data_IF_745819586276
#
_entry.id   IF_745819586276
#
_cell.length_a   1.000
_cell.length_b   1.000
_cell.length_c   1.000
_cell.angle_alpha   90.00
_cell.angle_beta   90.00
_cell.angle_gamma   90.00
#
_symmetry.space_group_name_H-M   'P 1'
#
loop_
_entity.id
_entity.type
_entity.pdbx_description
1 polymer ?
#
# COMPACT_ATOMS: atom_id res chain seq x y z
N UNK A 1 33.20 3.39 -6.53
CA UNK A 1 34.39 3.86 -5.41
C UNK A 1 34.47 3.08 -4.29
N UNK A 2 33.16 1.78 -4.15
CA UNK A 2 33.36 1.04 -3.00
C UNK A 2 34.78 0.31 -2.54
N UNK A 3 35.57 -0.55 -3.43
CA UNK A 3 36.59 -0.66 -2.78
C UNK A 3 37.81 -0.23 -3.00
N UNK A 4 37.78 1.05 -3.42
CA UNK A 4 38.78 2.14 -2.89
C UNK A 4 38.62 2.63 -1.37
N UNK A 5 37.43 2.85 -0.84
CA UNK A 5 37.27 2.88 0.82
C UNK A 5 37.19 1.84 1.39
N UNK A 6 37.21 0.82 1.35
CA UNK A 6 38.03 -0.44 2.19
C UNK A 6 39.43 -0.92 2.01
N UNK A 7 39.92 -0.66 0.91
CA UNK A 7 41.15 0.00 0.91
C UNK A 7 41.61 1.11 2.14
N UNK A 8 41.28 2.00 1.66
CA UNK A 8 41.64 3.26 3.07
C UNK A 8 41.14 2.26 4.22
N UNK A 9 39.55 2.05 4.85
CA UNK A 9 39.75 1.65 5.86
C UNK A 9 40.28 0.42 6.68
N UNK A 10 40.38 -0.69 5.73
CA UNK A 10 41.38 -1.75 6.37
C UNK A 10 43.01 -1.36 6.24
N UNK A 11 43.34 -0.52 5.56
CA UNK A 11 44.67 -0.63 5.19
C UNK A 11 45.79 -2.12 4.13
N UNK A 12 46.47 -2.49 5.40
CA UNK A 12 46.97 -4.00 5.17
C UNK A 12 46.34 -5.01 5.14
N UNK A 13 44.83 -5.13 5.76
CA UNK A 13 44.30 -6.21 5.90
C UNK A 13 43.23 -5.94 4.97
N UNK A 14 43.38 -5.11 3.46
CA UNK A 14 42.70 -5.23 2.57
C UNK A 14 43.94 -5.98 1.95
N UNK A 15 45.27 -5.32 1.95
CA UNK A 15 46.07 -5.72 0.85
C UNK A 15 46.65 -8.12 1.28
N UNK A 16 46.40 -8.13 2.56
CA UNK A 16 46.05 -9.60 2.94
C UNK A 16 45.15 -10.66 2.16
N UNK A 17 43.69 -9.66 2.36
CA UNK A 17 43.02 -10.67 2.07
C UNK A 17 42.80 -10.93 0.68
N UNK A 18 43.47 -10.31 -0.09
CA UNK A 18 43.97 -10.52 -1.82
C UNK A 18 44.84 -11.14 -2.21
N UNK A 19 45.45 -12.03 -2.75
CA UNK A 19 47.13 -12.59 -2.97
C UNK A 19 47.30 -11.89 -4.17
N UNK A 20 46.49 -11.56 -5.53
CA UNK A 20 47.08 -11.00 -6.32
C UNK A 20 45.81 -9.72 -6.80
N UNK A 21 46.28 -8.87 -7.53
CA UNK A 21 45.95 -7.78 -8.94
C UNK A 21 44.81 -8.58 -9.13
N UNK A 22 45.02 -9.72 -9.71
CA UNK A 22 43.81 -10.39 -10.47
C UNK A 22 42.37 -10.70 -9.69
N UNK A 23 43.14 -11.23 -8.75
CA UNK A 23 41.97 -11.57 -7.53
C UNK A 23 41.50 -10.41 -7.20
N UNK A 24 41.33 -9.47 -7.05
CA UNK A 24 41.11 -7.90 -6.71
C UNK A 24 39.80 -7.75 -7.52
N UNK A 25 40.40 -7.96 -9.03
CA UNK A 25 39.66 -7.53 -10.51
C UNK A 25 38.51 -8.86 -9.85
N UNK A 26 38.67 -10.17 -10.23
CA UNK A 26 37.19 -10.71 -9.89
C UNK A 26 36.98 -10.33 -8.73
N UNK A 27 37.02 -10.21 -7.93
CA UNK A 27 36.23 -9.96 -6.79
C UNK A 27 35.43 -8.16 -7.15
N UNK A 28 35.80 -7.63 -7.47
CA UNK A 28 35.21 -6.36 -7.91
C UNK A 28 34.19 -6.81 -9.01
N UNK A 29 34.14 -7.77 -10.18
CA UNK A 29 33.48 -8.04 -10.90
C UNK A 29 31.73 -9.17 -10.09
N UNK A 30 32.53 -9.95 -9.02
CA UNK A 30 31.63 -10.21 -8.63
C UNK A 30 30.59 -9.74 -7.70
N UNK A 31 31.09 -8.63 -6.94
CA UNK A 31 30.74 -7.74 -6.28
C UNK A 31 29.84 -6.48 -7.05
N UNK A 32 30.25 -6.36 -8.27
CA UNK A 32 29.39 -5.09 -9.32
C UNK A 32 28.47 -6.03 -9.47
N UNK A 33 28.22 -7.44 -10.16
CA UNK A 33 26.84 -8.03 -10.16
C UNK A 33 25.90 -8.31 -9.10
N UNK A 34 26.61 -8.81 -8.07
CA UNK A 34 25.62 -8.55 -6.41
C UNK A 34 25.07 -7.40 -6.21
N UNK A 35 25.76 -6.43 -6.71
CA UNK A 35 25.27 -4.91 -5.75
C UNK A 35 24.57 -4.17 -7.01
N UNK A 36 24.56 -5.32 -8.07
CA UNK A 36 23.59 -4.41 -9.43
C UNK A 36 21.74 -4.09 -8.71
N UNK A 37 21.70 -2.61 -8.80
CA UNK A 37 20.26 -2.31 -8.63
C UNK A 37 19.99 -1.73 -7.15
N UNK A 38 21.02 -1.81 -6.25
CA UNK A 38 21.29 -1.21 -5.09
C UNK A 38 21.57 0.46 -5.34
N UNK A 39 20.96 1.30 -4.05
CA UNK A 39 21.20 3.02 -4.39
C UNK A 39 22.19 3.29 -4.01
N UNK A 40 23.19 4.25 -4.59
CA UNK A 40 24.29 4.59 -4.15
C UNK A 40 24.37 5.07 -2.26
N UNK A 41 23.00 6.22 -1.87
CA UNK A 41 23.16 6.15 -0.53
C UNK A 41 22.87 4.95 0.59
N UNK A 42 21.86 3.79 -0.16
CA UNK A 42 22.70 2.46 0.99
C UNK A 42 24.01 1.81 0.83
N UNK A 43 24.45 1.95 -0.23
CA UNK A 43 25.75 1.25 -0.18
C UNK A 43 26.71 2.14 0.29
N UNK A 44 26.53 3.67 0.54
CA UNK A 44 27.31 4.61 1.18
C UNK A 44 27.15 4.31 2.55
N UNK A 45 25.62 4.37 3.74
CA UNK A 45 25.68 3.63 4.65
C UNK A 45 25.89 2.65 5.16
N UNK A 46 25.75 1.27 4.10
CA UNK A 46 26.69 0.19 4.74
C UNK A 46 27.82 0.09 4.83
N UNK A 47 28.57 0.84 3.99
CA UNK A 47 30.57 1.05 3.96
C UNK A 47 30.51 1.87 5.65
N UNK A 48 29.90 2.62 5.72
CA UNK A 48 30.13 3.12 7.07
C UNK A 48 29.78 2.18 8.22
N UNK A 49 28.62 1.44 7.93
CA UNK A 49 28.06 0.54 9.10
C UNK A 49 28.91 -1.19 9.19
N UNK A 50 29.97 -1.07 7.77
CA UNK A 50 30.99 -2.64 8.34
C UNK A 50 32.16 -1.72 8.45
N UNK A 51 32.76 -0.54 8.27
CA UNK A 51 33.77 -0.25 9.67
C UNK A 51 33.24 -0.36 10.80
N UNK A 52 32.37 -0.26 11.23
CA UNK A 52 31.97 -0.39 13.16
C UNK A 52 32.06 -1.94 13.55
N UNK A 53 31.36 -2.84 12.81
CA UNK A 53 31.13 -4.10 12.68
C UNK A 53 32.23 -5.00 12.87
N UNK A 54 33.42 -4.74 11.45
CA UNK A 54 34.25 -6.02 10.87
C UNK A 54 34.89 -5.41 11.37
N UNK A 55 36.48 -6.20 11.90
CA UNK A 55 37.68 -5.68 12.22
C UNK A 55 38.17 -6.12 10.83
N UNK A 56 38.00 -6.75 9.90
CA UNK A 56 38.36 -7.27 8.32
C UNK A 56 37.61 -7.49 7.41
N UNK A 57 38.45 -7.01 5.88
CA UNK A 57 37.63 -6.74 5.04
C UNK A 57 36.34 -7.39 4.72
N UNK A 58 35.10 -7.12 4.56
CA UNK A 58 33.65 -8.02 4.70
C UNK A 58 34.09 -8.68 3.26
N UNK A 59 33.28 -10.09 3.51
CA UNK A 59 33.12 -10.94 2.16
C UNK A 59 31.64 -9.86 1.37
N UNK A 60 30.99 -10.68 0.44
CA UNK A 60 30.12 -9.43 -0.15
C UNK A 60 28.83 -10.47 0.39
N UNK A 61 29.00 -12.02 0.99
CA UNK A 61 27.59 -11.99 1.80
C UNK A 61 27.76 -11.22 3.11
N UNK A 62 28.89 -11.02 3.87
CA UNK A 62 28.10 -10.21 4.74
C UNK A 62 28.38 -8.36 4.65
N UNK A 63 28.37 -7.86 3.49
CA UNK A 63 28.30 -6.93 3.23
C UNK A 63 27.07 -6.65 2.67
N UNK A 64 26.68 -7.37 1.74
CA UNK A 64 24.91 -8.08 1.73
C UNK A 64 23.82 -7.75 2.98
N UNK A 65 23.94 -8.59 3.96
CA UNK A 65 23.55 -8.43 5.32
C UNK A 65 23.53 -7.31 6.22
N UNK A 66 24.59 -6.40 5.65
CA UNK A 66 25.06 -5.34 6.26
C UNK A 66 23.66 -4.01 5.25
N UNK A 67 23.78 -4.11 4.33
CA UNK A 67 22.90 -3.52 3.14
C UNK A 67 21.72 -3.68 3.71
N UNK A 68 20.92 -4.57 4.02
CA UNK A 68 19.78 -5.47 4.34
C UNK A 68 19.44 -4.21 6.20
N UNK A 69 20.19 -4.20 6.51
CA UNK A 69 19.79 -3.25 7.79
C UNK A 69 19.82 -1.74 7.15
N UNK A 70 20.48 -1.46 6.53
CA UNK A 70 20.21 -0.20 5.84
C UNK A 70 18.82 0.30 5.65
N UNK A 71 17.96 -1.17 4.47
CA UNK A 71 16.60 -0.39 4.32
C UNK A 71 16.07 -0.48 6.32
N UNK A 72 16.11 -1.38 6.78
CA UNK A 72 15.92 -1.20 7.89
C UNK A 72 15.84 0.05 8.74
N UNK A 73 16.81 1.31 8.58
CA UNK A 73 16.95 2.61 8.98
C UNK A 73 16.01 3.33 8.05
N UNK A 74 15.71 3.21 7.33
CA UNK A 74 14.87 4.11 5.90
C UNK A 74 13.34 3.27 6.08
N UNK A 75 13.02 2.68 7.55
CA UNK A 75 11.67 1.92 7.34
C UNK A 75 11.47 0.78 6.36
N UNK A 76 11.70 0.63 5.49
CA UNK A 76 11.52 -0.26 4.15
C UNK A 76 12.09 -1.71 4.24
N UNK A 77 10.85 -2.36 3.77
CA UNK A 77 11.38 -3.93 3.80
C UNK A 77 12.23 -4.49 2.52
N UNK A 78 13.24 -5.24 2.54
CA UNK A 78 13.68 -5.76 1.88
C UNK A 78 13.37 -6.24 0.47
N UNK A 79 13.73 -6.17 -0.88
CA UNK A 79 13.24 -5.73 -1.94
C UNK A 79 12.76 -7.59 -2.47
N UNK A 80 12.88 -8.79 -1.72
CA UNK A 80 12.13 -9.99 -1.99
C UNK A 80 11.63 -10.33 -0.97
N UNK A 81 11.44 -9.59 -0.04
CA UNK A 81 10.43 -9.30 1.40
C UNK A 81 9.04 -8.64 0.67
N UNK A 82 9.11 -7.27 0.63
CA UNK A 82 8.59 -6.79 -0.32
C UNK A 82 7.66 -7.24 -1.13
N UNK A 83 7.99 -7.85 -2.38
CA UNK A 83 7.62 -8.73 -3.29
C UNK A 83 6.60 -9.86 -3.36
N UNK A 84 7.00 -10.37 -1.90
CA UNK A 84 6.09 -11.35 -1.26
C UNK A 84 4.89 -10.98 -0.45
N UNK A 85 5.14 -10.18 0.00
CA UNK A 85 3.96 -9.05 0.66
C UNK A 85 3.13 -8.68 -0.43
N UNK A 86 3.51 -8.21 -1.48
CA UNK A 86 3.11 -7.62 -2.79
C UNK A 86 1.98 -8.88 -2.96
N UNK A 87 2.79 -10.00 -3.48
CA UNK A 87 1.67 -11.18 -3.70
C UNK A 87 1.04 -11.88 -2.67
N UNK A 88 1.04 -11.65 -1.30
CA UNK A 88 0.21 -12.47 -0.84
C UNK A 88 -1.14 -11.02 -0.42
N UNK A 89 -1.09 -10.04 -1.10
CA UNK A 89 -2.29 -9.29 -1.40
C UNK A 89 -3.47 -10.20 -2.47
N UNK A 90 -4.54 -10.51 -2.11
CA UNK A 90 -5.36 -11.24 -2.83
C UNK A 90 -6.39 -10.14 -3.27
N UNK A 91 -7.04 -9.39 -2.16
CA UNK A 91 -8.44 -8.43 -2.02
C UNK A 91 -7.71 -6.79 -1.38
N UNK A 92 -8.26 -5.95 -1.89
CA UNK A 92 -8.71 -4.83 -1.14
C UNK A 92 -7.04 -4.13 -0.73
N UNK A 93 -6.08 -4.25 -1.78
CA UNK A 93 -4.84 -3.26 -1.21
C UNK A 93 -5.12 -2.32 -0.64
N UNK A 94 -5.63 -1.28 -0.45
CA UNK A 94 -6.04 -0.48 0.43
C UNK A 94 -6.36 -0.49 2.20
N UNK A 95 -6.44 -1.94 2.44
CA UNK A 95 -7.37 -1.81 3.44
C UNK A 95 -5.99 -2.45 4.30
N UNK A 96 -5.34 -3.05 3.40
CA UNK A 96 -3.86 -4.08 3.95
C UNK A 96 -2.90 -3.00 4.93
N UNK A 97 -2.54 -3.59 5.76
CA UNK A 97 -1.36 -2.97 6.79
C UNK A 97 -0.16 -3.46 6.36
N UNK A 98 0.50 -2.42 5.41
CA UNK A 98 1.56 -2.82 4.60
C UNK A 98 2.65 -2.01 5.57
N UNK A 99 3.71 -2.95 5.29
CA UNK A 99 4.83 -2.94 5.77
C UNK A 99 5.51 -1.70 5.47
N UNK A 100 5.41 -0.95 4.59
CA UNK A 100 5.90 0.53 4.11
C UNK A 100 5.09 1.08 2.76
N UNK A 101 4.62 1.98 2.84
CA UNK A 101 3.64 2.51 1.56
C UNK A 101 4.87 2.35 0.35
N UNK A 102 5.80 2.47 0.09
CA UNK A 102 6.57 2.01 -0.91
C UNK A 102 6.18 0.50 -1.83
N UNK A 103 5.72 -0.77 -0.48
CA UNK A 103 5.46 -2.02 -1.62
C UNK A 103 4.17 -1.46 -2.09
N UNK A 104 2.79 -1.14 -1.33
CA UNK A 104 1.71 -0.37 -2.08
C UNK A 104 2.25 0.08 -3.14
N UNK A 105 2.82 0.97 -3.35
CA UNK A 105 2.89 1.86 -4.96
C UNK A 105 3.78 1.11 -5.72
N UNK A 106 4.87 0.30 -5.63
CA UNK A 106 5.36 -0.87 -6.49
C UNK A 106 4.12 -1.80 -6.78
N UNK A 107 3.53 -2.53 -5.97
CA UNK A 107 2.60 -3.30 -6.45
C UNK A 107 1.84 -3.21 -7.28
N UNK A 108 1.30 -1.75 -6.80
CA UNK A 108 0.07 -1.17 -7.75
C UNK A 108 0.41 -0.94 -9.38
N UNK A 109 2.11 0.26 -9.58
CA UNK A 109 2.58 0.03 -10.65
C UNK A 109 2.56 -1.30 -11.30
N UNK A 110 2.81 -2.38 -10.54
CA UNK A 110 2.75 -3.85 -11.40
C UNK A 110 2.12 -4.55 -11.80
N UNK A 111 0.85 -4.00 -11.09
CA UNK A 111 -0.22 -4.63 -10.89
C UNK A 111 -0.94 -5.90 -10.07
N UNK A 112 -1.96 -5.45 -9.05
CA UNK A 112 -1.92 -6.75 -8.19
C UNK A 112 -2.41 -7.49 -8.90
N UNK A 113 -3.38 -7.89 -10.45
CA UNK A 113 -3.39 -9.04 -10.76
C UNK A 113 -2.41 -10.12 -11.56
N UNK A 114 -1.35 -9.38 -11.84
CA UNK A 114 -0.41 -9.37 -12.84
C UNK A 114 0.31 -10.21 -11.33
N UNK A 115 0.73 -9.69 -10.51
CA UNK A 115 1.21 -10.02 -9.01
C UNK A 115 0.56 -11.54 -8.24
N UNK A 116 -0.67 -11.42 -8.16
CA UNK A 116 -1.42 -12.99 -8.17
C UNK A 116 -1.25 -14.46 -9.08
N UNK A 117 -1.18 -13.75 -10.34
CA UNK A 117 -1.27 -14.88 -11.29
C UNK A 117 -0.51 -15.07 -12.06
N UNK A 118 0.56 -14.26 -12.22
CA UNK A 118 2.17 -14.89 -13.23
C UNK A 118 2.59 -15.41 -12.04
N UNK A 119 3.85 -16.18 -12.75
CA UNK A 119 5.14 -16.75 -12.63
C UNK A 119 6.30 -15.79 -11.70
N UNK A 120 6.79 -16.43 -10.27
CA UNK A 120 7.53 -15.13 -10.44
C UNK A 120 8.70 -14.99 -10.75
N UNK A 121 9.06 -15.94 -12.10
CA UNK A 121 10.51 -15.93 -12.65
C UNK A 121 9.75 -14.31 -13.98
N UNK A 122 8.93 -14.17 -14.08
CA UNK A 122 8.00 -13.57 -14.84
C UNK A 122 7.75 -11.84 -14.31
N UNK A 123 7.03 -12.10 -12.93
CA UNK A 123 6.59 -10.90 -12.06
C UNK A 123 7.59 -10.13 -10.98
N UNK A 124 9.01 -10.53 -10.75
CA UNK A 124 9.97 -10.53 -9.85
C UNK A 124 10.54 -9.31 -10.74
N UNK A 125 11.11 -8.89 -11.54
CA UNK A 125 11.70 -8.35 -12.38
C UNK A 125 11.13 -7.02 -12.96
N UNK A 126 9.75 -7.40 -12.93
CA UNK A 126 8.62 -5.86 -13.18
C UNK A 126 8.48 -5.34 -11.99
N UNK A 127 8.15 -6.10 -10.80
CA UNK A 127 8.09 -5.42 -9.51
C UNK A 127 9.38 -4.97 -8.94
N UNK A 128 10.75 -5.69 -8.87
CA UNK A 128 12.31 -5.30 -8.56
C UNK A 128 12.49 -3.98 -9.06
N UNK A 129 11.80 -3.14 -10.17
CA UNK A 129 12.08 -2.42 -10.84
C UNK A 129 10.98 -1.03 -10.26
N UNK A 130 10.13 -1.19 -10.20
CA UNK A 130 9.19 -0.51 -9.61
C UNK A 130 9.51 -0.22 -8.24
N UNK A 131 9.96 -1.22 -7.68
CA UNK A 131 10.23 -0.61 -5.76
C UNK A 131 11.53 -0.18 -5.93
N UNK A 132 12.37 -0.74 -6.78
CA UNK A 132 13.31 0.52 -6.49
C UNK A 132 12.93 1.57 -7.22
N UNK A 133 12.33 2.25 -8.11
CA UNK A 133 12.05 3.73 -8.24
C UNK A 133 11.57 4.35 -6.74
N UNK A 134 10.53 3.33 -5.94
CA UNK A 134 9.71 4.26 -5.01
C UNK A 134 10.80 4.30 -3.80
N UNK A 135 12.22 3.36 -3.76
CA UNK A 135 13.07 3.32 -2.36
C UNK A 135 14.13 4.53 -3.35
N UNK A 136 14.02 5.16 -3.61
CA UNK A 136 14.81 6.18 -4.34
C UNK A 136 14.14 7.54 -4.13
N UNK A 137 12.71 7.41 -3.86
CA UNK A 137 11.66 8.29 -3.89
C UNK A 137 12.16 8.39 -2.28
N UNK A 138 11.40 7.56 -1.36
CA UNK A 138 11.88 7.59 0.21
C UNK A 138 12.97 7.87 0.64
N UNK A 139 14.37 7.38 0.13
CA UNK A 139 15.66 7.96 0.31
C UNK A 139 15.98 9.24 0.11
N UNK A 140 15.56 10.20 -0.85
CA UNK A 140 15.50 11.62 -1.31
C UNK A 140 14.54 12.13 -0.28
N UNK A 141 13.64 11.16 0.61
CA UNK A 141 13.02 12.39 1.77
C UNK A 141 11.64 12.23 1.30
N UNK A 142 10.97 11.73 0.07
CA UNK A 142 9.48 11.88 -0.37
C UNK A 142 8.41 11.14 0.27
N UNK A 143 7.93 11.59 1.25
CA UNK A 143 6.28 10.57 2.31
C UNK A 143 5.47 10.16 1.18
N UNK A 144 5.71 8.97 1.07
CA UNK A 144 4.65 8.40 0.42
C UNK A 144 3.52 7.92 1.49
N UNK A 145 2.07 8.57 1.25
CA UNK A 145 0.55 8.43 1.97
C UNK A 145 -0.23 7.35 0.83
N UNK A 146 -0.55 6.46 1.45
CA UNK A 146 -1.50 5.60 1.05
C UNK A 146 -3.32 5.99 0.73
N UNK A 147 -3.44 6.31 -0.37
CA UNK A 147 -5.12 7.03 -0.48
C UNK A 147 -6.29 5.87 0.12
N UNK A 148 -6.83 6.44 1.77
CA UNK A 148 -7.56 5.87 2.01
C UNK A 148 -8.87 6.18 1.13
N UNK A 149 -9.83 4.98 0.58
CA UNK A 149 -11.13 5.41 0.02
C UNK A 149 -11.85 6.07 1.68
N UNK A 150 -12.14 7.16 1.10
CA UNK A 150 -13.10 8.05 1.80
C UNK A 150 -14.09 7.20 1.66
N UNK A 151 -14.90 6.76 2.23
CA UNK A 151 -16.17 6.22 2.55
C UNK A 151 -17.48 7.34 1.86
N UNK A 152 -18.22 7.28 0.86
CA UNK A 152 -18.95 8.06 0.76
C UNK A 152 -20.21 8.20 1.88
N UNK A 153 -19.97 9.28 2.63
CA UNK A 153 -21.35 9.03 3.54
C UNK A 153 -22.68 9.05 2.83
N UNK A 154 -23.28 7.90 3.16
CA UNK A 154 -24.78 7.60 2.15
C UNK A 154 -25.50 8.68 2.50
N UNK A 155 -25.62 9.66 2.21
CA UNK A 155 -26.33 11.02 2.12
C UNK A 155 -27.83 10.67 2.30
N UNK A 156 -28.17 9.65 1.93
CA UNK A 156 -30.06 9.02 2.11
C UNK A 156 -30.48 8.86 3.22
N UNK A 157 -28.95 8.72 4.45
CA UNK A 157 -29.74 8.79 5.85
C UNK A 157 -30.80 9.93 6.64
N UNK A 158 -30.25 11.12 6.26
CA UNK A 158 -30.62 12.54 6.61
C UNK A 158 -32.15 12.54 6.17
N UNK A 159 -32.72 12.09 5.22
CA UNK A 159 -34.16 12.54 4.80
C UNK A 159 -34.88 11.49 5.22
N UNK A 160 -34.96 10.53 5.99
CA UNK A 160 -35.33 9.62 6.28
C UNK A 160 -35.98 10.26 8.08
N UNK A 161 -34.71 10.67 8.68
CA UNK A 161 -35.14 11.01 10.29
C UNK A 161 -36.27 12.18 10.45
N UNK A 162 -35.82 13.31 9.04
CA UNK A 162 -37.16 14.37 9.22
C UNK A 162 -37.88 14.36 8.69
N UNK A 163 -38.23 13.35 7.63
CA UNK A 163 -39.57 12.76 7.31
C UNK A 163 -39.96 12.44 8.02
N UNK A 164 -39.42 11.02 8.79
CA UNK A 164 -40.35 10.44 9.69
C UNK A 164 -41.22 11.19 10.95
N UNK A 165 -40.28 11.89 11.54
CA UNK A 165 -40.67 13.18 12.50
C UNK A 165 -41.94 14.18 12.11
N UNK A 166 -41.72 14.63 10.55
CA UNK A 166 -42.84 15.67 10.10
C UNK A 166 -43.99 15.17 9.82
N UNK A 167 -43.95 13.31 9.30
CA UNK A 167 -44.94 12.87 8.84
C UNK A 167 -45.73 12.44 10.22
N UNK A 168 -44.84 11.82 11.21
CA UNK A 168 -45.57 11.34 12.62
C UNK A 168 -46.38 12.44 13.27
N UNK A 169 -46.01 13.45 13.53
CA UNK A 169 -46.94 15.12 13.98
C UNK A 169 -47.57 15.26 13.80
N UNK A 170 -47.62 15.46 12.38
CA UNK A 170 -48.52 16.01 11.27
C UNK A 170 -50.00 15.10 11.67
N UNK A 171 -49.65 13.16 11.67
CA UNK A 171 -50.80 12.41 11.66
C UNK A 171 -50.82 12.36 13.03
N UNK A 172 -50.31 12.73 14.32
CA UNK A 172 -49.99 12.35 15.55
C UNK A 172 -50.18 10.51 15.77
N UNK A 173 -49.33 10.04 15.37
CA UNK A 173 -49.27 8.94 15.49
C UNK A 173 -47.59 8.34 15.62
N UNK A 174 -47.24 7.18 16.46
CA UNK A 174 -45.91 7.09 16.71
C UNK A 174 -44.98 7.03 15.39
N UNK A 175 -43.77 7.61 15.37
CA UNK A 175 -42.86 6.76 14.39
C UNK A 175 -42.74 5.88 13.92
N UNK A 176 -43.08 4.85 14.72
CA UNK A 176 -42.68 3.25 14.68
C UNK A 176 -44.03 2.83 13.84
N UNK A 177 -45.28 3.57 13.56
CA UNK A 177 -46.32 3.12 13.07
C UNK A 177 -46.10 3.65 11.33
N UNK A 178 -45.41 4.77 11.08
CA UNK A 178 -44.79 5.46 10.10
C UNK A 178 -43.29 4.83 9.05
N UNK A 179 -43.05 4.49 10.08
CA UNK A 179 -41.40 3.54 9.64
C UNK A 179 -41.55 2.69 8.85
N UNK A 180 -42.48 1.40 8.58
CA UNK A 180 -42.36 0.57 7.26
C UNK A 180 -43.45 1.29 6.32
N UNK A 181 -43.56 2.40 5.93
CA UNK A 181 -43.96 2.93 4.88
C UNK A 181 -42.85 3.82 4.17
N UNK A 182 -42.05 4.56 4.95
CA UNK A 182 -40.76 4.65 4.69
C UNK A 182 -39.72 3.88 4.02
N UNK A 183 -39.91 2.45 3.84
CA UNK A 183 -38.80 2.00 3.15
C UNK A 183 -38.33 1.44 1.70
N UNK A 184 -39.26 2.88 0.88
CA UNK A 184 -39.17 2.75 -0.61
C UNK A 184 -37.84 3.97 -0.69
N UNK A 185 -37.77 4.89 0.85
CA UNK A 185 -36.21 5.83 0.40
C UNK A 185 -34.84 4.68 0.66
N UNK A 186 -35.01 3.74 0.98
CA UNK A 186 -33.66 2.91 0.63
C UNK A 186 -33.41 2.26 -0.63
N UNK A 187 -34.39 2.05 -1.31
CA UNK A 187 -34.36 1.45 -3.59
C UNK A 187 -34.01 2.99 -4.07
N UNK A 188 -32.95 1.98 -5.21
CA UNK A 188 -32.29 3.14 -5.99
C UNK A 188 -33.07 3.73 -6.88
N UNK A 189 -32.61 5.35 -6.53
CA UNK A 189 -33.65 6.01 -7.58
C UNK A 189 -33.37 6.26 -8.46
N UNK A 190 -34.54 6.31 -9.81
CA UNK A 190 -35.02 6.00 -11.21
C UNK A 190 -35.43 4.33 -11.59
N UNK A 191 -35.51 3.61 -10.19
CA UNK A 191 -36.17 2.36 -10.51
C UNK A 191 -37.62 2.20 -10.52
N UNK A 192 -38.16 1.46 -11.24
CA UNK A 192 -39.70 1.44 -11.60
C UNK A 192 -39.96 0.15 -9.89
N UNK A 193 -39.38 -0.18 -9.43
CA UNK A 193 -39.60 -0.65 -8.31
C UNK A 193 -39.40 0.07 -7.00
N UNK A 194 -38.81 1.18 -6.85
CA UNK A 194 -39.14 2.80 -6.07
C UNK A 194 -40.45 3.17 -6.33
N UNK A 195 -40.38 3.22 -7.66
CA UNK A 195 -42.09 4.24 -8.04
C UNK A 195 -43.30 3.00 -7.32
N UNK A 196 -43.24 2.13 -7.85
CA UNK A 196 -44.20 0.87 -7.12
C UNK A 196 -44.27 1.05 -5.25
N UNK A 197 -43.17 1.16 -4.76
CA UNK A 197 -43.04 0.96 -3.69
C UNK A 197 -43.82 2.48 -3.12
N UNK A 198 -43.41 3.60 -3.40
CA UNK A 198 -43.49 4.76 -2.93
C UNK A 198 -45.29 4.96 -3.73
N UNK A 199 -46.15 4.43 -4.71
CA UNK A 199 -47.27 4.81 -4.78
C UNK A 199 -47.76 3.93 -3.61
N UNK A 200 -47.16 2.51 -3.29
CA UNK A 200 -48.26 1.71 -2.08
C UNK A 200 -48.04 2.29 -0.50
N UNK A 201 -47.00 2.94 -0.77
CA UNK A 201 -46.52 4.11 0.61
C UNK A 201 -47.79 5.07 1.00
N UNK A 202 -47.71 5.82 -0.45
CA UNK A 202 -48.66 7.02 -0.11
C UNK A 202 -50.37 6.31 -0.44
N UNK A 203 -50.13 5.73 -0.81
CA UNK A 203 -51.94 4.59 -0.52
C UNK A 203 -51.94 4.91 1.04
N UNK A 204 -50.58 3.99 1.60
CA UNK A 204 -51.19 3.38 3.07
C UNK A 204 -51.37 4.54 3.22
N UNK A 205 -50.45 5.77 3.91
CA UNK A 205 -50.22 6.87 4.42
C UNK A 205 -51.44 7.61 4.52
N UNK A 206 -52.54 7.82 2.96
CA UNK A 206 -53.45 8.50 2.63
C UNK A 206 -54.58 7.99 3.62
N UNK A 207 -54.56 6.65 3.93
CA UNK A 207 -55.79 5.89 4.33
C UNK A 207 -55.89 6.10 5.84
N UNK A 208 -54.34 6.26 6.44
CA UNK A 208 -53.86 6.98 7.87
C UNK A 208 -53.93 8.29 7.84
N UNK A 209 -54.62 9.04 6.77
CA UNK A 209 -55.08 10.36 6.75
C UNK A 209 -54.37 11.08 6.60
N UNK A 210 -52.92 10.92 6.02
CA UNK A 210 -51.93 11.98 5.49
C UNK A 210 -52.21 12.46 4.28
N UNK A 211 -52.12 13.93 3.89
CA UNK A 211 -52.31 15.05 2.81
C UNK A 211 -51.03 14.88 1.78
N UNK A 212 -50.14 15.06 2.98
CA UNK A 212 -48.78 15.63 1.92
C UNK A 212 -48.46 14.52 0.61
N UNK A 213 -47.42 14.96 0.18
CA UNK A 213 -46.89 14.34 -0.79
C UNK A 213 -45.36 13.32 -0.20
N UNK A 214 -45.26 12.01 -1.02
CA UNK A 214 -43.62 11.35 -0.47
C UNK A 214 -42.56 11.86 -1.46
N UNK A 215 -41.62 12.57 -1.06
CA UNK A 215 -39.99 12.53 -1.90
C UNK A 215 -40.05 11.25 -2.60
N UNK A 216 -39.46 11.71 -4.32
CA UNK A 216 -38.58 10.61 -4.88
C UNK A 216 -37.43 9.80 -4.59
#
# INVERSE_FOLDING_TARGET
>A
MLFARFKAIYTHKFASAYASTEEVKLAKREWAIALKGFQEPLLAYAVERTKEKYAWPPTISEFLSVIQTAYRAYGLPEPRRAYMEACSCRHKPQEKAWSHPAVYFAGAETGWHFLSTEDERTSWPVFEKHYTVYVDKVINGEKLVIPKSVLIEDKSAPVLGSLLSEIATELQVSESDVAPHLYYLYKTHGTKIRAQYREHALEALKKLGYKGGLPD
#
